data_IF_395326392052
#
_entry.id   IF_395326392052
#
_cell.length_a   1.000
_cell.length_b   1.000
_cell.length_c   1.000
_cell.angle_alpha   90.00
_cell.angle_beta   90.00
_cell.angle_gamma   90.00
#
_symmetry.space_group_name_H-M   'P 1'
#
loop_
_entity.id
_entity.type
_entity.pdbx_description
1 polymer ?
#
# COMPACT_ATOMS: atom_id res chain seq x y z
N UNK A 1 -15.15 28.17 8.71
CA UNK A 1 -14.55 27.52 9.26
C UNK A 1 -15.57 26.19 10.19
N UNK A 2 -16.62 26.24 10.25
CA UNK A 2 -17.77 25.45 10.74
C UNK A 2 -18.10 24.24 10.01
N UNK A 3 -17.90 24.82 8.59
CA UNK A 3 -18.52 23.43 7.54
C UNK A 3 -16.86 23.23 7.16
N UNK A 4 -15.94 23.14 7.83
CA UNK A 4 -14.42 22.27 7.52
C UNK A 4 -14.28 21.13 8.07
N UNK A 5 -14.78 21.40 9.34
CA UNK A 5 -14.67 20.69 10.72
C UNK A 5 -15.78 19.39 10.85
N UNK A 6 -17.13 20.11 10.48
CA UNK A 6 -18.04 18.82 9.69
C UNK A 6 -17.74 17.84 9.03
N UNK A 7 -16.88 18.52 7.42
CA UNK A 7 -16.75 17.67 6.48
C UNK A 7 -15.28 16.77 6.79
N UNK A 8 -15.11 17.25 8.29
CA UNK A 8 -13.78 16.50 8.59
C UNK A 8 -13.34 14.88 8.75
N UNK A 9 -14.60 14.67 9.29
CA UNK A 9 -15.20 13.08 9.85
C UNK A 9 -15.78 12.20 8.86
N UNK A 10 -16.40 12.76 7.89
CA UNK A 10 -16.67 12.18 6.35
C UNK A 10 -15.36 11.67 5.24
N UNK A 11 -14.64 12.87 5.33
CA UNK A 11 -13.33 12.52 4.50
C UNK A 11 -12.53 11.53 4.93
N UNK A 12 -12.09 11.90 6.30
CA UNK A 12 -11.86 10.70 7.10
C UNK A 12 -11.60 9.29 7.13
N UNK A 13 -13.12 9.34 6.91
CA UNK A 13 -14.29 7.65 7.00
C UNK A 13 -14.09 7.44 5.84
N UNK A 14 -14.02 8.51 4.36
CA UNK A 14 -13.83 8.03 3.32
C UNK A 14 -12.15 7.49 2.83
N UNK A 15 -11.70 8.37 3.31
CA UNK A 15 -10.16 7.94 3.13
C UNK A 15 -9.69 6.83 3.81
N UNK A 16 -9.95 6.55 5.07
CA UNK A 16 -9.82 5.31 5.48
C UNK A 16 -10.26 4.24 5.04
N UNK A 17 -11.46 4.35 4.81
CA UNK A 17 -12.77 2.93 3.66
C UNK A 17 -11.90 2.61 2.83
N UNK A 18 -11.01 3.70 1.94
CA UNK A 18 -10.24 3.53 0.59
C UNK A 18 -9.15 2.82 0.91
N UNK A 19 -8.20 3.04 1.72
CA UNK A 19 -7.30 2.65 2.25
C UNK A 19 -7.53 1.12 2.47
N UNK A 20 -8.34 0.67 3.71
CA UNK A 20 -8.50 -0.85 3.73
C UNK A 20 -9.15 -1.59 2.71
N UNK A 21 -9.95 -0.57 1.27
CA UNK A 21 -10.09 -1.74 0.20
C UNK A 21 -8.82 -1.72 -0.71
N UNK A 22 -7.88 -0.98 -0.61
CA UNK A 22 -6.37 -1.13 -1.31
C UNK A 22 -5.91 -1.92 -0.52
N UNK A 23 -5.74 -1.94 0.96
CA UNK A 23 -5.16 -2.82 1.31
C UNK A 23 -5.67 -4.41 1.01
N UNK A 24 -6.82 -4.96 1.33
CA UNK A 24 -7.33 -5.36 0.83
C UNK A 24 -7.11 -6.47 -0.92
N UNK A 25 -7.23 -5.40 -1.83
CA UNK A 25 -7.26 -5.93 -2.77
C UNK A 25 -5.73 -5.93 -3.50
N UNK A 26 -4.45 -5.31 -2.64
CA UNK A 26 -3.49 -5.34 -2.92
C UNK A 26 -2.90 -7.18 -2.01
N UNK A 27 -3.62 -7.24 -1.30
CA UNK A 27 -3.21 -8.68 -0.71
C UNK A 27 -4.17 -9.92 -1.21
N UNK A 28 -5.33 -9.66 -1.95
CA UNK A 28 -5.56 -10.63 -2.47
C UNK A 28 -4.67 -10.87 -3.97
N UNK A 29 -3.93 -9.69 -4.17
CA UNK A 29 -3.09 -9.51 -5.41
C UNK A 29 -1.71 -10.21 -5.31
N UNK A 30 -0.91 -10.10 -4.54
CA UNK A 30 -0.08 -10.61 -3.81
C UNK A 30 -0.15 -11.99 -3.43
N UNK A 31 -1.09 -12.34 -3.24
CA UNK A 31 -1.48 -14.17 -2.75
C UNK A 31 -1.79 -14.43 -3.95
N UNK A 32 -2.41 -14.01 -5.22
CA UNK A 32 -2.75 -14.61 -7.02
C UNK A 32 -1.53 -14.42 -7.15
N UNK A 33 -0.27 -13.49 -7.36
CA UNK A 33 1.13 -13.70 -7.32
C UNK A 33 1.98 -14.73 -7.37
N UNK A 34 1.36 -14.86 -5.70
CA UNK A 34 2.63 -16.16 -5.10
C UNK A 34 2.08 -17.63 -5.38
N UNK A 35 0.73 -17.81 -6.09
CA UNK A 35 0.22 -18.75 -7.05
C UNK A 35 0.66 -19.06 -8.50
N UNK A 36 0.73 -17.69 -8.52
CA UNK A 36 0.51 -17.87 -10.38
C UNK A 36 1.72 -17.88 -11.19
N UNK A 37 3.15 -16.94 -10.45
CA UNK A 37 4.14 -16.11 -10.75
C UNK A 37 4.78 -16.10 -9.46
N UNK A 38 5.53 -16.81 -8.80
CA UNK A 38 6.15 -16.96 -7.60
C UNK A 38 7.60 -15.92 -7.21
N UNK A 39 7.50 -16.31 -8.88
CA UNK A 39 9.17 -16.00 -9.33
C UNK A 39 9.33 -14.38 -9.52
N UNK A 40 8.27 -13.75 -9.61
CA UNK A 40 8.37 -11.84 -9.35
C UNK A 40 8.14 -11.93 -8.24
N UNK A 41 7.47 -12.69 -7.16
CA UNK A 41 8.29 -12.19 -5.37
C UNK A 41 9.31 -12.30 -5.19
N UNK A 42 9.81 -13.56 -5.29
CA UNK A 42 11.21 -13.93 -5.64
C UNK A 42 12.45 -12.89 -5.76
N UNK A 43 11.93 -12.39 -7.04
CA UNK A 43 12.92 -11.64 -7.49
C UNK A 43 13.14 -10.06 -7.12
N UNK A 44 12.22 -10.07 -5.52
CA UNK A 44 12.28 -8.81 -4.87
C UNK A 44 12.36 -9.25 -3.43
N UNK A 45 12.98 -10.65 -2.77
CA UNK A 45 13.30 -10.82 -1.48
C UNK A 45 11.74 -11.28 -0.85
N UNK A 46 10.24 -11.30 -1.76
CA UNK A 46 9.36 -11.42 -0.42
C UNK A 46 9.06 -13.56 -1.40
N UNK A 47 9.50 -14.82 -0.07
CA UNK A 47 9.25 -15.78 -0.19
C UNK A 47 7.59 -16.33 0.11
N UNK A 48 7.25 -15.73 0.79
CA UNK A 48 5.83 -15.96 1.65
C UNK A 48 4.84 -14.51 1.80
N UNK A 49 3.94 -14.58 1.61
CA UNK A 49 2.87 -13.63 1.85
C UNK A 49 2.41 -13.39 3.19
N UNK A 50 3.38 -13.58 4.30
CA UNK A 50 3.14 -13.81 5.22
C UNK A 50 2.80 -12.87 6.43
N UNK A 51 3.35 -11.84 6.03
CA UNK A 51 3.82 -10.41 6.90
C UNK A 51 3.82 -9.53 6.39
N UNK A 52 2.72 -8.44 6.75
CA UNK A 52 2.72 -7.12 5.60
C UNK A 52 3.70 -6.45 5.50
N UNK A 53 4.56 -5.96 6.91
CA UNK A 53 5.72 -4.90 7.00
C UNK A 53 6.79 -5.83 6.58
N UNK A 54 7.13 -7.10 6.42
CA UNK A 54 8.16 -7.76 5.61
C UNK A 54 8.48 -7.70 4.14
N UNK A 55 6.86 -7.63 3.79
CA UNK A 55 6.30 -7.68 2.30
C UNK A 55 6.77 -6.10 1.70
N UNK A 56 6.68 -5.17 2.75
CA UNK A 56 6.27 -3.15 2.04
C UNK A 56 7.90 -3.24 1.47
N UNK A 57 8.88 -3.89 1.70
CA UNK A 57 10.09 -3.25 1.24
C UNK A 57 9.64 -3.85 -0.30
N UNK A 58 9.28 -5.32 -0.64
CA UNK A 58 9.84 -6.00 -1.82
C UNK A 58 8.13 -5.21 -2.44
N UNK A 59 6.73 -4.75 -1.87
CA UNK A 59 6.25 -4.45 -2.25
C UNK A 59 6.60 -2.84 -3.07
N UNK A 60 6.92 -2.12 -2.30
CA UNK A 60 7.65 -1.05 -2.80
C UNK A 60 8.55 -0.82 -3.99
N UNK A 61 9.50 -1.90 -3.85
CA UNK A 61 10.14 -2.29 -5.39
C UNK A 61 9.39 -2.46 -6.89
N UNK A 62 8.80 -3.36 -6.14
CA UNK A 62 7.55 -4.06 -7.40
C UNK A 62 6.37 -2.38 -8.08
N UNK A 63 6.51 -1.74 -7.19
CA UNK A 63 5.65 -0.76 -6.91
C UNK A 63 6.41 0.62 -7.81
N UNK A 64 7.50 0.58 -7.55
CA UNK A 64 7.88 2.00 -7.93
C UNK A 64 9.50 1.62 -9.28
N UNK A 65 9.83 0.51 -8.85
CA UNK A 65 11.44 0.14 -9.88
C UNK A 65 10.59 -0.72 -11.37
N UNK A 66 11.62 -1.00 -11.66
CA UNK A 66 11.76 -1.66 -13.19
C UNK A 66 11.75 -3.39 -12.86
N UNK A 67 11.95 -3.64 -11.82
CA UNK A 67 11.53 -5.19 -11.39
C UNK A 67 10.05 -5.13 -11.14
N UNK A 68 8.96 -4.25 -11.24
CA UNK A 68 7.64 -4.86 -11.51
C UNK A 68 7.27 -4.00 -13.03
N UNK A 69 7.73 -4.12 -13.61
CA UNK A 69 7.40 -4.26 -15.45
C UNK A 69 6.75 -5.58 -15.66
N UNK A 70 7.15 -6.25 -14.78
CA UNK A 70 6.39 -8.16 -15.07
C UNK A 70 4.75 -7.90 -14.82
N UNK A 71 4.37 -6.78 -14.01
CA UNK A 71 3.24 -6.79 -13.79
C UNK A 71 2.15 -6.00 -14.37
N UNK A 72 1.27 -6.33 -14.35
CA UNK A 72 0.05 -5.07 -15.02
C UNK A 72 0.15 -4.15 -15.08
N UNK A 73 -0.21 -3.37 -15.35
CA UNK A 73 -0.48 -1.58 -15.40
C UNK A 73 -1.01 -1.45 -14.05
N UNK A 74 -2.44 -1.95 -13.79
CA UNK A 74 -3.13 -1.82 -13.13
C UNK A 74 -2.84 -3.06 -11.38
N UNK A 75 -2.18 -3.46 -11.76
CA UNK A 75 -1.65 -4.15 -10.58
C UNK A 75 -0.41 -3.61 -9.64
N UNK A 76 0.35 -2.84 -10.80
CA UNK A 76 1.42 -1.26 -10.25
C UNK A 76 0.19 -0.30 -9.31
N UNK A 77 -0.39 0.12 -10.16
CA UNK A 77 -1.35 1.56 -9.50
C UNK A 77 -1.80 1.05 -8.03
N UNK A 78 -2.03 -0.22 -7.64
CA UNK A 78 -2.71 -1.02 -6.52
C UNK A 78 -1.51 -0.82 -5.29
N UNK A 79 -0.48 -0.95 -5.66
CA UNK A 79 1.04 -1.37 -5.16
C UNK A 79 0.96 0.02 -4.70
N UNK A 80 1.06 0.92 -5.37
CA UNK A 80 1.39 2.26 -5.62
C UNK A 80 0.88 2.99 -4.55
N UNK A 81 -0.60 2.27 -4.53
CA UNK A 81 -1.89 3.14 -3.01
C UNK A 81 -1.22 2.74 -2.23
N UNK A 82 -0.75 1.35 -1.48
CA UNK A 82 -0.24 0.82 -0.59
C UNK A 82 1.21 1.81 -0.28
N UNK A 83 2.25 1.88 -1.08
CA UNK A 83 2.99 2.86 -0.73
C UNK A 83 2.70 3.91 -0.18
N UNK A 84 1.67 4.91 -1.04
CA UNK A 84 1.48 5.92 -0.46
C UNK A 84 0.55 6.29 0.59
N UNK A 85 0.23 5.18 0.95
CA UNK A 85 -0.33 4.79 2.09
C UNK A 85 0.07 4.67 3.20
N UNK A 86 1.19 3.86 3.34
CA UNK A 86 2.05 3.83 4.38
C UNK A 86 3.15 5.33 4.08
N UNK A 87 3.17 6.07 3.70
CA UNK A 87 4.05 7.24 3.56
C UNK A 87 3.36 8.25 3.95
N UNK A 88 1.68 8.26 3.83
CA UNK A 88 0.87 9.13 4.72
C UNK A 88 0.77 8.91 5.99
N UNK A 89 0.81 7.34 6.44
CA UNK A 89 0.75 7.19 7.78
C UNK A 89 1.85 7.68 8.30
N UNK A 90 3.37 7.06 7.92
CA UNK A 90 4.41 7.38 8.53
C UNK A 90 4.72 9.18 8.80
N UNK A 91 4.15 9.86 7.62
CA UNK A 91 4.20 11.42 7.85
C UNK A 91 2.99 11.87 9.00
N UNK A 92 2.26 11.26 8.98
CA UNK A 92 1.12 11.75 9.66
C UNK A 92 1.82 11.24 11.43
N UNK A 93 2.00 10.30 11.32
CA UNK A 93 2.68 9.80 12.80
C UNK A 93 4.09 10.58 12.91
N UNK A 94 4.47 10.97 12.43
CA UNK A 94 5.73 12.08 12.30
C UNK A 94 5.43 13.28 12.99
N UNK A 95 4.42 13.96 12.24
CA UNK A 95 4.09 15.17 12.61
C UNK A 95 3.04 15.41 13.75
N UNK A 96 2.40 14.01 14.20
CA UNK A 96 1.76 14.14 15.60
C UNK A 96 3.02 13.64 16.88
N UNK A 97 4.08 13.34 16.48
CA UNK A 97 5.38 13.28 17.13
C UNK A 97 6.11 14.46 17.25
N UNK A 98 6.47 15.53 16.53
CA UNK A 98 6.71 16.40 16.35
C UNK A 98 6.08 17.93 16.56
N UNK A 99 4.77 17.97 16.55
CA UNK A 99 3.75 18.49 16.89
C UNK A 99 2.91 18.91 18.52
N UNK A 100 3.79 17.48 19.23
CA UNK A 100 3.89 18.06 20.63
C UNK A 100 5.09 18.98 21.14
#
# INVERSE_FOLDING_TARGET
MKSLVESFPIWASIILGAMWINAFAAHRMLLKIERERPEVLAAVGIIKVDWWLRCLRGIAVLALTSKGQALHQGERWVLRGVVMMYVFLIASGVSMLVGM
#
